data_IF_238421732887
#
_entry.id   IF_238421732887
#
_cell.length_a   1.000
_cell.length_b   1.000
_cell.length_c   1.000
_cell.angle_alpha   90.00
_cell.angle_beta   90.00
_cell.angle_gamma   90.00
#
_symmetry.space_group_name_H-M   'P 1'
#
loop_
_entity.id
_entity.type
_entity.pdbx_description
1 polymer ?
#
# COMPACT_ATOMS: atom_id res chain seq x y z
N UNK A 1 -17.79 -5.06 -26.54
CA UNK A 1 -16.71 -3.90 -27.34
C UNK A 1 -15.60 -4.12 -26.24
N UNK A 2 -14.61 -3.76 -26.45
CA UNK A 2 -13.29 -3.95 -25.69
C UNK A 2 -13.25 -2.78 -24.73
N UNK A 3 -13.00 -3.53 -23.45
CA UNK A 3 -12.85 -2.71 -22.35
C UNK A 3 -12.61 -1.09 -21.86
N UNK A 4 -11.35 -1.71 -23.02
CA UNK A 4 -10.15 -0.42 -23.16
C UNK A 4 -10.90 0.78 -24.38
N UNK A 5 -11.63 0.09 -25.54
CA UNK A 5 -12.64 1.23 -26.04
C UNK A 5 -13.74 1.93 -25.28
N UNK A 6 -14.36 1.53 -24.54
CA UNK A 6 -15.66 1.98 -23.81
C UNK A 6 -14.64 2.65 -23.04
N UNK A 7 -13.91 2.52 -22.06
CA UNK A 7 -12.89 3.69 -21.01
C UNK A 7 -12.39 4.74 -22.15
N UNK A 8 -11.62 4.32 -22.92
CA UNK A 8 -11.26 5.82 -23.77
C UNK A 8 -12.66 6.56 -24.46
N UNK A 9 -13.45 5.60 -24.91
CA UNK A 9 -14.92 6.97 -25.26
C UNK A 9 -15.56 7.16 -24.20
N UNK A 10 -15.07 6.97 -22.88
CA UNK A 10 -15.63 7.44 -21.51
C UNK A 10 -15.08 8.85 -21.52
N UNK A 11 -13.64 8.89 -21.47
CA UNK A 11 -12.56 9.31 -21.21
C UNK A 11 -12.84 10.87 -21.86
N UNK A 12 -13.49 10.70 -23.17
CA UNK A 12 -13.48 11.72 -24.51
C UNK A 12 -15.04 12.35 -24.15
N UNK A 13 -15.77 11.89 -23.64
CA UNK A 13 -16.93 12.54 -23.63
C UNK A 13 -16.86 13.08 -22.08
N UNK A 14 -16.10 12.93 -21.10
CA UNK A 14 -15.83 13.54 -19.86
C UNK A 14 -15.13 14.49 -20.07
N UNK A 15 -13.85 14.43 -21.27
CA UNK A 15 -12.90 16.05 -21.64
C UNK A 15 -13.77 16.72 -22.12
N UNK A 16 -14.94 16.72 -22.77
CA UNK A 16 -15.91 17.43 -23.09
C UNK A 16 -17.01 17.90 -22.42
N UNK A 17 -17.59 17.65 -21.45
CA UNK A 17 -18.34 17.73 -20.02
C UNK A 17 -17.29 18.42 -19.28
N UNK A 18 -16.54 19.15 -19.23
CA UNK A 18 -15.38 19.60 -17.96
C UNK A 18 -14.41 20.57 -18.20
N UNK A 19 -13.76 21.58 -17.96
CA UNK A 19 -12.22 21.76 -18.16
C UNK A 19 -11.02 20.99 -18.46
N UNK A 20 -10.38 21.70 -19.44
CA UNK A 20 -8.93 21.33 -19.47
C UNK A 20 -8.12 21.06 -18.59
N UNK A 21 -8.57 21.96 -17.47
CA UNK A 21 -7.80 21.86 -15.80
C UNK A 21 -7.84 20.75 -15.16
N UNK A 22 -9.14 20.01 -14.74
CA UNK A 22 -10.07 19.03 -14.23
C UNK A 22 -9.63 17.81 -14.44
N UNK A 23 -10.07 18.14 -15.83
CA UNK A 23 -9.33 16.87 -16.82
C UNK A 23 -7.99 16.19 -16.50
N UNK A 24 -7.09 17.67 -16.84
CA UNK A 24 -6.17 16.99 -16.19
C UNK A 24 -5.33 17.11 -14.86
N UNK A 25 -5.72 16.96 -14.04
CA UNK A 25 -5.60 16.98 -12.93
C UNK A 25 -6.37 15.59 -12.24
N UNK A 26 -7.24 15.54 -12.52
CA UNK A 26 -8.30 14.19 -12.19
C UNK A 26 -7.76 12.63 -12.63
N UNK A 27 -8.13 12.96 -14.07
CA UNK A 27 -8.55 11.55 -14.94
C UNK A 27 -7.50 11.62 -16.01
N UNK A 28 -6.76 12.32 -16.40
CA UNK A 28 -5.74 12.28 -17.22
C UNK A 28 -4.44 11.18 -16.71
N UNK A 29 -4.56 10.55 -15.24
CA UNK A 29 -3.79 9.43 -14.90
C UNK A 29 -4.40 8.70 -14.96
N UNK A 30 -5.86 8.37 -15.07
CA UNK A 30 -7.09 7.44 -14.89
C UNK A 30 -6.73 6.52 -15.98
N UNK A 31 -6.59 5.50 -15.34
CA UNK A 31 -6.02 4.25 -16.20
C UNK A 31 -7.13 2.94 -16.01
N UNK A 32 -7.80 2.32 -17.06
CA UNK A 32 -8.45 0.94 -16.88
C UNK A 32 -7.31 -0.25 -16.28
N UNK A 33 -7.79 -0.26 -15.14
CA UNK A 33 -7.03 -1.80 -14.54
C UNK A 33 -7.31 -3.25 -14.94
N UNK A 34 -8.26 -3.44 -14.90
CA UNK A 34 -8.93 -4.38 -14.70
C UNK A 34 -10.48 -4.40 -15.29
N UNK A 35 -11.61 -5.20 -15.94
CA UNK A 35 -13.14 -5.21 -16.39
C UNK A 35 -13.53 -6.92 -16.08
N UNK A 36 -14.15 -6.72 -14.53
CA UNK A 36 -15.00 -8.01 -14.76
C UNK A 36 -16.32 -7.54 -15.24
N UNK A 37 -17.08 -8.47 -15.52
CA UNK A 37 -18.59 -9.00 -16.32
C UNK A 37 -19.58 -7.44 -16.35
N UNK A 38 -19.30 -6.39 -15.11
CA UNK A 38 -20.28 -5.48 -14.89
C UNK A 38 -19.43 -4.53 -13.45
N UNK A 39 -17.78 -5.03 -13.49
CA UNK A 39 -17.14 -3.69 -12.85
C UNK A 39 -16.12 -3.31 -13.64
N UNK A 40 -15.81 -2.15 -13.68
CA UNK A 40 -14.74 -1.51 -14.04
C UNK A 40 -13.27 -1.16 -12.84
N UNK A 41 -12.50 -1.34 -12.83
CA UNK A 41 -11.18 -1.06 -12.25
C UNK A 41 -10.79 -0.35 -12.36
N UNK A 42 -10.71 1.30 -12.14
CA UNK A 42 -10.33 2.33 -12.77
C UNK A 42 -8.84 2.81 -11.44
N UNK A 43 -7.73 2.78 -12.39
CA UNK A 43 -6.07 3.20 -11.51
C UNK A 43 -6.18 4.72 -11.71
N UNK A 44 -5.77 4.95 -10.34
CA UNK A 44 -5.68 6.64 -10.23
C UNK A 44 -4.58 7.49 -9.52
N UNK A 45 -3.66 8.23 -9.76
CA UNK A 45 -2.51 8.50 -9.02
C UNK A 45 -2.26 8.82 -7.60
N UNK A 46 -3.37 9.29 -6.67
CA UNK A 46 -3.23 9.37 -5.28
C UNK A 46 -4.92 8.88 -4.90
N UNK A 47 -4.62 9.01 -3.87
CA UNK A 47 -6.24 8.50 -2.29
C UNK A 47 -6.91 10.01 -2.74
N UNK A 48 -6.07 11.23 -3.39
CA UNK A 48 -6.77 12.36 -3.50
C UNK A 48 -8.04 12.35 -4.49
N UNK A 49 -6.62 11.87 -5.87
CA UNK A 49 -8.18 11.81 -6.52
C UNK A 49 -8.83 10.89 -6.66
N UNK A 50 -8.38 9.34 -5.77
CA UNK A 50 -9.40 8.35 -5.67
C UNK A 50 -10.86 8.79 -4.96
N UNK A 51 -10.63 10.15 -3.86
CA UNK A 51 -11.89 10.42 -3.37
C UNK A 51 -12.71 11.21 -3.62
N UNK A 52 -11.65 12.12 -4.56
CA UNK A 52 -12.39 13.48 -5.52
C UNK A 52 -13.41 12.38 -6.66
N UNK A 53 -12.81 11.95 -7.11
CA UNK A 53 -13.26 11.23 -8.21
C UNK A 53 -14.69 9.90 -7.59
N UNK A 54 -14.83 9.55 -6.50
CA UNK A 54 -15.59 8.89 -6.20
C UNK A 54 -16.79 9.68 -5.56
N UNK A 55 -16.18 10.89 -4.95
CA UNK A 55 -17.34 11.63 -4.16
C UNK A 55 -18.36 12.51 -5.84
N UNK A 56 -17.76 12.95 -6.88
CA UNK A 56 -17.65 14.17 -7.63
C UNK A 56 -18.73 13.34 -9.03
N UNK A 57 -17.70 12.53 -9.41
CA UNK A 57 -17.37 11.94 -10.77
C UNK A 57 -17.75 10.03 -11.00
N UNK A 58 -18.15 9.62 -9.75
CA UNK A 58 -18.74 8.73 -9.56
C UNK A 58 -19.85 8.09 -10.76
N UNK A 59 -21.03 8.80 -10.10
CA UNK A 59 -22.62 8.60 -11.36
C UNK A 59 -22.47 9.17 -12.45
N UNK A 60 -21.20 10.18 -12.97
CA UNK A 60 -21.33 10.41 -14.19
C UNK A 60 -20.40 9.55 -14.75
N UNK A 61 -19.48 9.04 -14.53
CA UNK A 61 -18.59 7.87 -14.90
C UNK A 61 -19.56 6.57 -15.33
N UNK A 62 -20.24 5.92 -14.21
CA UNK A 62 -21.25 4.93 -14.20
C UNK A 62 -21.85 5.16 -14.71
N UNK A 63 -23.03 6.29 -15.30
CA UNK A 63 -24.12 6.38 -16.47
C UNK A 63 -23.20 6.54 -17.92
N UNK A 64 -22.24 7.23 -17.96
CA UNK A 64 -21.61 7.19 -19.49
C UNK A 64 -20.70 5.74 -19.49
N UNK A 65 -20.13 5.24 -18.89
CA UNK A 65 -19.82 3.63 -19.19
C UNK A 65 -21.55 3.09 -19.74
N UNK A 66 -22.16 2.59 -18.52
CA UNK A 66 -23.44 2.09 -19.04
C UNK A 66 -23.66 2.04 -20.50
N UNK A 67 -24.13 3.88 -20.41
CA UNK A 67 -24.51 4.12 -21.70
C UNK A 67 -24.18 3.76 -23.04
N UNK A 68 -22.62 3.61 -23.06
CA UNK A 68 -21.26 3.04 -23.92
C UNK A 68 -21.73 1.74 -23.94
N UNK A 69 -21.79 0.89 -23.60
CA UNK A 69 -21.69 -0.53 -23.02
C UNK A 69 -23.17 -1.15 -23.37
N UNK A 70 -24.38 -0.44 -23.07
CA UNK A 70 -25.86 -1.09 -23.07
C UNK A 70 -26.00 -1.80 -22.12
N UNK A 71 -25.03 -1.52 -20.80
CA UNK A 71 -25.26 -2.23 -19.64
C UNK A 71 -25.33 -1.43 -18.21
N UNK A 72 -25.87 -1.99 -17.37
CA UNK A 72 -25.57 -1.30 -16.47
C UNK A 72 -24.00 -2.01 -15.89
N UNK A 73 -23.13 -1.03 -15.39
CA UNK A 73 -21.83 -1.19 -14.85
C UNK A 73 -21.47 -0.41 -13.77
N UNK A 74 -20.83 -0.76 -12.83
CA UNK A 74 -20.24 -0.09 -11.28
C UNK A 74 -18.38 -0.09 -11.60
N UNK A 75 -17.95 1.30 -11.26
CA UNK A 75 -16.67 1.97 -11.10
C UNK A 75 -16.43 1.90 -9.87
N UNK A 76 -15.27 0.64 -9.80
CA UNK A 76 -14.14 0.96 -8.60
C UNK A 76 -12.72 1.97 -8.37
N UNK A 77 -12.39 2.93 -7.69
CA UNK A 77 -11.33 3.94 -8.28
C UNK A 77 -9.98 2.76 -7.20
N UNK A 78 -8.93 2.40 -7.49
CA UNK A 78 -8.00 2.01 -6.89
C UNK A 78 -6.73 2.96 -6.84
N UNK A 79 -5.92 3.37 -6.28
CA UNK A 79 -4.75 4.12 -6.10
C UNK A 79 -3.86 2.88 -7.06
N UNK A 80 -3.08 3.72 -8.23
CA UNK A 80 -1.85 3.48 -8.23
C UNK A 80 -0.37 3.80 -7.91
N UNK A 81 -0.07 2.44 -6.72
CA UNK A 81 0.75 2.16 -5.99
C UNK A 81 1.51 2.31 -7.23
N UNK A 82 2.86 2.45 -6.95
CA UNK A 82 4.01 2.64 -7.76
C UNK A 82 4.32 1.24 -7.47
N UNK A 83 4.51 0.42 -9.16
CA UNK A 83 4.26 -1.74 -8.26
C UNK A 83 5.74 -1.69 -8.55
N UNK A 84 6.23 -1.73 -7.09
CA UNK A 84 7.16 -2.40 -6.52
C UNK A 84 6.76 -3.37 -5.37
N UNK A 85 5.65 -4.47 -5.77
CA UNK A 85 5.95 -5.46 -5.10
C UNK A 85 4.11 -6.66 -5.01
N UNK A 86 4.42 -7.20 -6.19
CA UNK A 86 3.27 -8.06 -6.99
C UNK A 86 4.24 -8.96 -7.03
N UNK A 87 4.59 -9.79 -6.15
CA UNK A 87 4.50 -11.66 -6.54
C UNK A 87 5.53 -12.33 -5.12
N UNK A 88 4.40 -12.36 -4.15
CA UNK A 88 4.96 -13.17 -3.02
C UNK A 88 4.01 -13.32 -2.04
N UNK A 89 2.84 -14.08 -2.88
CA UNK A 89 1.84 -14.79 -1.90
C UNK A 89 1.13 -15.87 -2.77
N UNK A 90 1.86 -16.99 -2.31
CA UNK A 90 1.89 -18.77 -2.50
C UNK A 90 2.57 -19.62 -2.00
N UNK A 91 2.71 -19.50 -0.51
CA UNK A 91 2.44 -21.37 -0.08
C UNK A 91 1.91 -21.05 1.33
N UNK A 92 0.60 -21.37 2.10
CA UNK A 92 0.33 -21.64 2.97
C UNK A 92 0.27 -23.14 3.50
N UNK A 93 1.51 -23.45 4.55
CA UNK A 93 0.54 -24.51 5.77
C UNK A 93 1.16 -25.75 5.09
N UNK A 94 2.43 -26.19 5.94
CA UNK A 94 2.44 -27.32 6.74
C UNK A 94 3.46 -27.36 7.54
N UNK A 95 3.43 -27.36 8.66
CA UNK A 95 3.19 -28.10 9.77
C UNK A 95 3.40 -29.98 9.76
N UNK A 96 4.31 -29.99 10.36
CA UNK A 96 5.05 -31.27 11.01
C UNK A 96 6.59 -31.28 11.76
N UNK A 97 6.53 -31.79 12.73
CA UNK A 97 7.88 -31.62 13.54
C UNK A 97 9.10 -32.64 13.43
N UNK A 98 10.37 -32.58 14.04
CA UNK A 98 11.48 -33.15 13.14
C UNK A 98 12.10 -34.06 13.23
N UNK A 99 13.02 -34.29 12.48
CA UNK A 99 13.51 -35.62 12.51
C UNK A 99 15.08 -35.19 11.95
N UNK A 100 16.19 -34.99 12.82
CA UNK A 100 17.21 -35.23 12.67
C UNK A 100 18.22 -36.33 13.29
N UNK A 101 18.13 -37.19 12.66
CA UNK A 101 19.04 -38.23 12.76
C UNK A 101 20.78 -37.94 12.04
N UNK A 102 21.44 -37.73 13.29
CA UNK A 102 22.52 -37.93 12.81
C UNK A 102 23.73 -38.01 14.25
N UNK A 103 23.82 -39.13 15.34
CA UNK A 103 25.19 -39.08 16.44
C UNK A 103 26.51 -37.91 16.19
N UNK A 104 26.93 -37.94 17.16
CA UNK A 104 27.85 -38.27 17.58
C UNK A 104 28.26 -38.13 19.46
N UNK A 105 28.38 -38.54 20.83
CA UNK A 105 29.31 -38.56 21.41
C UNK A 105 30.44 -37.40 21.93
N UNK A 106 30.89 -36.62 22.92
CA UNK A 106 31.11 -37.01 24.34
C UNK A 106 30.75 -36.18 25.46
N UNK A 107 30.75 -36.50 26.92
CA UNK A 107 30.55 -35.71 28.02
C UNK A 107 31.50 -35.01 28.68
N UNK A 108 31.07 -34.39 29.41
CA UNK A 108 31.39 -32.66 30.21
C UNK A 108 32.34 -32.75 30.98
N UNK A 109 33.03 -31.41 30.69
CA UNK A 109 33.56 -30.68 31.63
C UNK A 109 33.32 -29.62 32.08
N UNK A 110 33.21 -29.50 33.17
CA UNK A 110 33.25 -28.04 33.59
C UNK A 110 34.74 -27.61 34.26
N UNK A 111 35.18 -26.38 33.91
CA UNK A 111 36.25 -25.43 34.28
C UNK A 111 35.61 -24.42 34.54
N UNK A 112 35.79 -23.67 35.53
CA UNK A 112 35.72 -22.70 36.16
C UNK A 112 36.74 -21.41 35.68
N UNK A 113 36.29 -20.11 36.00
CA UNK A 113 37.11 -18.98 36.11
C UNK A 113 37.50 -18.02 34.80
N UNK A 114 37.66 -16.60 34.39
CA UNK A 114 37.96 -16.01 35.39
C UNK A 114 37.46 -14.75 34.30
N UNK A 115 37.36 -13.65 35.25
CA UNK A 115 36.40 -12.12 35.39
C UNK A 115 37.37 -11.24 34.49
N UNK A 116 36.13 -10.81 33.37
CA UNK A 116 36.75 -9.35 32.44
C UNK A 116 35.49 -8.73 32.38
N UNK A 117 35.90 -7.13 32.58
CA UNK A 117 35.27 -5.79 32.97
C UNK A 117 34.36 -5.54 31.49
N UNK A 118 33.44 -5.06 31.56
CA UNK A 118 32.88 -3.96 30.83
C UNK A 118 32.64 -3.78 29.18
N UNK A 119 31.36 -3.76 28.86
CA UNK A 119 30.86 -2.90 27.29
C UNK A 119 30.19 -3.77 26.54
N UNK A 120 28.58 -3.62 26.64
CA UNK A 120 27.83 -3.56 25.33
C UNK A 120 26.85 -4.33 24.95
N UNK A 121 25.64 -4.29 24.69
CA UNK A 121 24.85 -4.73 24.50
C UNK A 121 24.25 -5.79 25.54
N UNK A 122 22.77 -5.26 25.82
CA UNK A 122 21.42 -6.56 25.77
C UNK A 122 20.84 -6.64 24.30
N UNK A 123 20.98 -7.82 23.66
CA UNK A 123 20.33 -8.32 22.74
C UNK A 123 18.72 -8.75 23.22
N UNK A 124 17.92 -7.60 23.38
CA UNK A 124 16.29 -8.05 23.86
C UNK A 124 15.87 -8.67 22.21
N UNK A 125 15.57 -9.54 22.36
CA UNK A 125 14.77 -10.34 21.41
C UNK A 125 12.94 -9.61 21.70
N UNK A 126 12.61 -8.51 20.92
CA UNK A 126 11.24 -8.78 20.42
C UNK A 126 10.92 -8.02 18.78
N UNK A 127 10.29 -9.61 18.83
CA UNK A 127 9.77 -9.32 17.73
C UNK A 127 8.17 -8.75 17.33
N UNK A 128 8.46 -7.34 17.28
CA UNK A 128 7.26 -6.45 16.76
C UNK A 128 7.05 -6.19 15.68
N UNK A 129 6.26 -6.25 14.49
CA UNK A 129 5.86 -5.58 13.42
C UNK A 129 6.26 -4.42 12.86
N UNK A 130 7.05 -4.49 12.11
CA UNK A 130 7.75 -3.29 11.18
C UNK A 130 6.16 -2.87 10.27
N UNK A 131 6.54 -1.97 11.23
CA UNK A 131 5.15 -0.39 10.61
C UNK A 131 6.39 0.31 10.56
N UNK A 132 5.72 0.91 9.11
CA UNK A 132 6.92 2.11 8.37
C UNK A 132 7.35 3.21 9.63
N UNK A 133 8.24 3.39 10.00
CA UNK A 133 8.82 4.43 10.76
C UNK A 133 9.44 5.42 9.32
N UNK A 134 8.64 5.97 8.45
CA UNK A 134 9.14 6.91 7.20
C UNK A 134 8.70 7.80 7.36
N UNK A 135 7.56 8.52 8.18
CA UNK A 135 7.42 9.59 8.31
C UNK A 135 7.24 10.44 9.76
N UNK A 136 8.64 10.78 10.20
CA UNK A 136 8.98 11.41 11.30
C UNK A 136 8.81 13.01 10.74
N UNK A 137 8.48 14.11 11.03
CA UNK A 137 8.27 15.62 10.84
C UNK A 137 9.44 15.73 12.48
N UNK A 138 10.89 15.78 11.76
CA UNK A 138 12.34 16.39 12.75
C UNK A 138 12.54 17.49 12.41
N UNK A 139 11.87 18.30 11.96
CA UNK A 139 11.90 20.01 12.27
C UNK A 139 11.18 20.52 12.51
N UNK A 140 10.87 20.57 14.15
CA UNK A 140 9.92 21.55 14.66
C UNK A 140 10.39 22.87 15.25
N UNK A 141 10.44 23.89 14.34
CA UNK A 141 11.57 24.76 15.52
C UNK A 141 10.80 25.15 16.94
N UNK A 142 11.24 25.36 18.03
CA UNK A 142 11.42 25.37 19.30
C UNK A 142 11.92 26.77 19.35
N UNK A 143 10.77 27.70 19.40
CA UNK A 143 10.78 29.00 20.00
C UNK A 143 10.72 29.07 21.01
N UNK A 144 11.08 30.09 22.23
CA UNK A 144 11.38 30.31 23.20
C UNK A 144 10.55 30.71 23.96
N UNK A 145 9.22 29.65 24.38
CA UNK A 145 8.39 29.49 25.44
C UNK A 145 7.67 28.31 25.50
N UNK A 146 8.98 27.30 25.44
CA UNK A 146 8.39 25.93 25.79
C UNK A 146 9.82 25.35 26.41
N UNK A 147 10.19 25.93 27.81
CA UNK A 147 11.30 25.67 28.19
C UNK A 147 11.33 24.98 29.71
N UNK A 148 9.96 24.65 30.08
CA UNK A 148 9.92 24.23 31.64
C UNK A 148 8.66 22.80 31.60
N UNK A 149 9.10 21.81 30.83
CA UNK A 149 8.45 20.68 30.85
C UNK A 149 9.92 19.47 31.06
N UNK A 150 11.31 19.96 31.75
CA UNK A 150 12.17 19.36 31.68
C UNK A 150 12.28 18.75 33.65
N UNK A 151 12.05 18.56 33.96
CA UNK A 151 12.70 17.80 35.56
C UNK A 151 11.60 16.55 35.89
N UNK A 152 12.49 15.42 35.61
CA UNK A 152 12.82 14.02 36.13
C UNK A 152 13.74 13.52 35.51
#
# INVERSE_FOLDING_TARGET
MKADAAWKATLGELELQMTKATFNTWLKDARLLACDEQEYIVGVRNDYAKDWLENRLEDTITRTLSAITAMPIEVRFVVLADAISTQSFSDSSQTDPPEQTSQNKVAPTEEVALTNVNGTTPNGTFSASHFQNRYSFSTFVVGTSNRLAHAA
#
